data_IF_239513280731
#
_entry.id   IF_239513280731
#
_cell.length_a   1.000
_cell.length_b   1.000
_cell.length_c   1.000
_cell.angle_alpha   90.00
_cell.angle_beta   90.00
_cell.angle_gamma   90.00
#
_symmetry.space_group_name_H-M   'P 1'
#
loop_
_entity.id
_entity.type
_entity.pdbx_description
1 polymer ?
#
# COMPACT_ATOMS: atom_id res chain seq x y z
N UNK A 1 -2.03 8.27 16.59
CA UNK A 1 -1.24 8.35 15.59
C UNK A 1 -1.10 10.04 15.37
N UNK A 2 0.37 10.06 15.38
CA UNK A 2 1.34 11.57 15.53
C UNK A 2 2.11 11.77 13.94
N UNK A 3 0.85 13.00 13.37
CA UNK A 3 1.48 13.29 12.04
C UNK A 3 2.09 14.93 12.25
N UNK A 4 3.40 14.78 11.73
CA UNK A 4 4.61 16.07 11.26
C UNK A 4 3.67 16.58 9.99
N UNK A 5 3.43 18.38 9.97
CA UNK A 5 3.19 18.64 8.96
C UNK A 5 4.57 19.82 8.40
N UNK A 6 5.40 19.25 7.27
CA UNK A 6 6.20 20.29 6.84
C UNK A 6 5.47 21.67 6.69
N UNK A 7 5.49 22.43 7.44
CA UNK A 7 4.79 23.49 6.82
C UNK A 7 5.64 24.39 5.68
N UNK A 8 6.80 23.94 5.36
CA UNK A 8 8.23 25.00 4.31
C UNK A 8 7.04 24.10 3.12
N UNK A 9 7.08 23.63 2.93
CA UNK A 9 6.43 22.29 1.99
C UNK A 9 4.90 22.57 1.90
N UNK A 10 4.30 22.55 2.69
CA UNK A 10 2.47 22.52 2.57
C UNK A 10 2.15 23.49 3.60
N UNK A 11 2.35 25.09 3.02
CA UNK A 11 1.93 25.89 3.72
C UNK A 11 0.66 26.70 4.18
N UNK A 12 -0.52 25.78 3.44
CA UNK A 12 -1.60 26.06 3.32
C UNK A 12 -2.49 24.70 3.68
N UNK A 13 -3.48 24.45 4.73
CA UNK A 13 -3.93 23.40 4.91
C UNK A 13 -4.75 22.66 3.43
N UNK A 14 -4.27 21.54 3.48
CA UNK A 14 -4.59 21.36 1.89
C UNK A 14 -6.33 20.93 1.42
N UNK A 15 -6.92 21.31 0.30
CA UNK A 15 -7.96 20.88 -0.16
C UNK A 15 -7.53 19.25 -0.64
N UNK A 16 -9.27 18.86 -0.24
CA UNK A 16 -9.13 17.38 -0.62
C UNK A 16 -9.34 16.48 0.71
N UNK A 17 -8.78 14.94 0.75
CA UNK A 17 -9.89 13.88 1.50
C UNK A 17 -8.84 13.90 2.98
N UNK A 18 -7.56 14.72 3.07
CA UNK A 18 -6.95 15.03 4.06
C UNK A 18 -7.64 15.59 5.30
N UNK A 19 -8.32 16.55 4.95
CA UNK A 19 -8.38 17.94 5.49
C UNK A 19 -9.80 17.45 6.38
N UNK A 20 -10.78 16.24 6.15
CA UNK A 20 -11.59 15.33 6.64
C UNK A 20 -11.08 14.92 7.91
N UNK A 21 -9.45 14.75 8.29
CA UNK A 21 -9.23 13.92 9.28
C UNK A 21 -8.81 15.17 10.17
N UNK A 22 -8.43 15.95 9.84
CA UNK A 22 -7.62 17.11 10.98
C UNK A 22 -8.40 17.31 12.29
N UNK A 23 -9.69 17.00 12.52
CA UNK A 23 -10.81 17.04 13.50
C UNK A 23 -11.07 15.79 14.39
N UNK A 24 -10.17 14.91 14.21
CA UNK A 24 -9.95 14.00 14.82
C UNK A 24 -8.95 13.20 15.71
N UNK A 25 -10.12 13.35 17.03
CA UNK A 25 -9.11 12.90 18.51
C UNK A 25 -8.03 12.17 18.80
N UNK A 26 -8.03 10.87 17.44
CA UNK A 26 -7.41 10.37 17.59
C UNK A 26 -6.07 10.08 16.48
N UNK A 27 -6.43 11.34 15.81
CA UNK A 27 -5.28 12.15 14.58
C UNK A 27 -4.20 12.92 15.39
N UNK A 28 -3.32 13.46 15.91
CA UNK A 28 -2.60 14.07 16.27
C UNK A 28 -1.91 14.99 15.31
N UNK A 29 -1.96 16.07 14.40
CA UNK A 29 -1.59 16.53 13.60
C UNK A 29 -0.67 17.63 14.09
N UNK A 30 0.50 17.74 14.25
CA UNK A 30 1.55 18.46 14.68
C UNK A 30 2.14 18.93 13.62
N UNK A 31 2.87 20.96 14.21
CA UNK A 31 3.54 21.55 12.59
C UNK A 31 5.33 21.12 12.81
N UNK A 32 5.40 21.36 11.60
CA UNK A 32 6.79 20.84 11.62
C UNK A 32 7.49 22.02 11.38
N UNK A 33 8.00 23.82 11.94
CA UNK A 33 8.48 24.74 11.63
C UNK A 33 9.37 25.07 11.81
N UNK A 34 10.39 26.00 10.85
CA UNK A 34 11.52 26.66 10.57
C UNK A 34 11.87 27.08 12.14
N UNK A 35 12.75 26.82 12.86
CA UNK A 35 13.08 28.18 14.42
C UNK A 35 13.12 29.71 13.98
N UNK A 36 12.40 30.55 14.67
CA UNK A 36 12.24 31.85 14.28
C UNK A 36 11.35 32.13 12.77
N UNK A 37 10.64 31.38 12.54
CA UNK A 37 9.45 31.43 11.70
C UNK A 37 7.75 31.70 12.33
N UNK A 38 7.03 32.80 11.79
CA UNK A 38 5.51 32.42 12.48
C UNK A 38 5.16 31.16 12.07
N UNK A 39 4.28 30.46 12.32
CA UNK A 39 3.45 29.47 12.21
C UNK A 39 2.24 30.04 11.44
N UNK A 40 2.13 29.41 10.07
CA UNK A 40 1.06 29.92 9.32
C UNK A 40 -0.27 29.90 9.72
N UNK A 41 -0.96 31.21 9.53
CA UNK A 41 -2.73 31.54 10.17
C UNK A 41 -3.52 30.78 9.96
N UNK A 42 -3.40 30.16 8.59
CA UNK A 42 -4.45 29.20 7.85
C UNK A 42 -4.07 27.72 8.84
N UNK A 43 -3.39 27.07 9.19
CA UNK A 43 -2.78 26.09 9.86
C UNK A 43 -3.08 26.22 11.35
N UNK A 44 -3.25 27.32 12.01
CA UNK A 44 -3.70 27.47 13.14
C UNK A 44 -4.79 27.56 13.13
N UNK A 45 -5.85 27.87 12.61
CA UNK A 45 -6.96 28.35 11.93
C UNK A 45 -7.59 26.68 12.18
N UNK A 46 -7.41 25.98 11.30
CA UNK A 46 -7.68 24.79 11.12
C UNK A 46 -7.23 23.61 12.10
N UNK A 47 -6.45 23.87 12.79
CA UNK A 47 -6.27 22.58 14.08
C UNK A 47 -6.59 23.14 15.44
N UNK A 48 -7.11 24.44 15.50
CA UNK A 48 -7.16 25.15 16.98
C UNK A 48 -6.56 25.12 18.01
N UNK A 49 -5.32 25.56 18.04
CA UNK A 49 -4.09 25.51 18.71
C UNK A 49 -2.92 24.17 18.80
N UNK A 50 -2.83 24.07 17.52
CA UNK A 50 -2.04 22.85 17.12
C UNK A 50 -0.35 22.89 18.14
N UNK A 51 -0.07 21.90 18.36
CA UNK A 51 1.61 21.55 18.90
C UNK A 51 2.38 21.93 17.43
N UNK A 52 3.04 22.97 18.12
CA UNK A 52 4.27 23.25 17.17
C UNK A 52 5.85 22.67 17.08
N UNK A 53 6.73 22.01 16.52
CA UNK A 53 7.92 21.64 16.50
C UNK A 53 8.65 22.80 15.41
N UNK A 54 9.20 23.93 16.44
CA UNK A 54 10.31 24.67 15.88
C UNK A 54 11.51 23.97 15.77
N UNK A 55 12.26 23.82 14.30
CA UNK A 55 12.99 22.85 14.09
C UNK A 55 13.90 24.09 13.58
N UNK A 56 15.16 23.49 14.74
CA UNK A 56 16.40 24.97 14.77
C UNK A 56 17.56 24.38 13.47
N UNK A 57 16.91 23.75 12.69
CA UNK A 57 17.87 23.43 11.19
C UNK A 57 17.72 24.62 10.08
N UNK A 58 19.27 24.75 9.51
CA UNK A 58 18.66 25.58 8.47
C UNK A 58 19.66 25.00 7.60
N UNK A 59 21.02 24.71 7.37
CA UNK A 59 22.17 24.34 6.53
C UNK A 59 22.98 23.43 7.44
N UNK A 60 23.56 22.14 6.52
CA UNK A 60 24.37 21.63 7.18
C UNK A 60 25.49 22.71 7.63
N UNK A 61 26.62 23.89 7.15
CA UNK A 61 27.15 24.49 7.56
C UNK A 61 26.94 25.69 8.77
N UNK A 62 25.61 25.49 8.93
CA UNK A 62 25.56 26.37 10.04
C UNK A 62 24.88 25.67 11.23
N UNK A 63 24.85 24.62 11.17
CA UNK A 63 24.22 23.46 12.36
C UNK A 63 25.28 23.17 13.29
N UNK A 64 24.87 22.44 14.25
CA UNK A 64 25.88 22.48 15.16
C UNK A 64 26.90 20.71 14.60
N UNK A 65 27.98 20.37 15.47
CA UNK A 65 28.47 19.16 15.16
C UNK A 65 28.41 18.34 16.39
N UNK A 66 28.28 16.67 16.08
CA UNK A 66 28.90 16.09 17.45
C UNK A 66 29.41 14.58 16.54
N UNK A 67 30.64 14.62 16.60
CA UNK A 67 31.73 13.93 15.81
C UNK A 67 31.36 14.11 14.47
N UNK A 68 31.09 13.14 13.61
CA UNK A 68 30.51 13.60 12.36
C UNK A 68 29.74 13.38 11.78
N UNK A 69 28.12 13.90 12.98
CA UNK A 69 26.89 14.00 12.70
C UNK A 69 26.33 15.46 12.53
N UNK A 70 25.84 15.74 12.20
CA UNK A 70 25.16 17.02 12.14
C UNK A 70 24.11 17.02 12.75
N UNK A 71 24.04 17.85 14.37
CA UNK A 71 23.16 18.40 15.17
C UNK A 71 22.46 19.72 15.27
N UNK A 72 21.40 19.11 15.81
CA UNK A 72 20.43 20.85 15.45
C UNK A 72 19.43 20.50 16.81
N UNK A 73 18.68 21.59 17.29
CA UNK A 73 17.39 21.37 18.12
C UNK A 73 16.57 21.51 17.73
N UNK A 74 15.68 20.94 18.22
CA UNK A 74 13.99 20.41 18.27
C UNK A 74 13.19 21.11 19.61
N UNK A 75 12.29 22.31 18.97
CA UNK A 75 11.99 23.33 20.08
C UNK A 75 10.48 22.92 19.72
N UNK A 76 9.63 22.60 21.01
CA UNK A 76 8.51 22.28 21.43
C UNK A 76 7.78 23.61 22.06
N UNK A 77 6.91 24.33 21.12
CA UNK A 77 5.76 25.45 21.94
C UNK A 77 4.23 24.77 22.04
N UNK A 78 3.23 24.71 22.66
CA UNK A 78 2.20 24.98 23.07
C UNK A 78 1.84 25.39 24.49
N UNK A 79 1.49 26.63 24.44
CA UNK A 79 1.30 27.07 26.02
C UNK A 79 1.88 26.62 27.35
N UNK A 80 1.49 25.41 27.80
CA UNK A 80 2.08 24.60 28.91
C UNK A 80 3.08 24.23 28.75
N UNK A 81 3.41 23.46 27.93
CA UNK A 81 4.22 22.21 27.54
C UNK A 81 5.23 22.97 26.35
N UNK A 82 6.33 23.16 27.12
CA UNK A 82 7.83 23.38 26.64
C UNK A 82 8.63 22.17 26.31
N UNK A 83 9.38 21.85 25.87
CA UNK A 83 10.44 20.85 25.69
C UNK A 83 11.40 21.09 24.75
N UNK A 84 12.65 20.40 24.82
CA UNK A 84 14.15 20.89 23.90
C UNK A 84 14.72 19.42 23.62
N UNK A 85 14.70 19.14 22.69
CA UNK A 85 15.11 17.87 21.87
C UNK A 85 16.80 18.16 21.03
N UNK A 86 17.18 17.15 20.87
CA UNK A 86 18.27 17.50 20.10
C UNK A 86 18.22 15.98 18.67
N UNK A 87 18.28 16.55 17.63
CA UNK A 87 18.13 15.86 16.85
C UNK A 87 19.30 15.62 15.85
N UNK A 88 19.81 14.44 15.61
CA UNK A 88 20.88 14.28 14.51
C UNK A 88 20.58 13.59 13.22
N UNK A 89 21.69 14.15 12.40
CA UNK A 89 21.53 13.28 11.52
C UNK A 89 23.69 13.01 10.54
N UNK A 90 23.82 12.28 9.67
CA UNK A 90 24.95 12.00 9.48
C UNK A 90 24.68 12.24 7.43
N UNK A 91 25.29 13.74 7.27
CA UNK A 91 25.01 14.22 6.13
C UNK A 91 25.90 13.62 4.97
N UNK A 92 26.93 12.39 5.53
CA UNK A 92 27.29 11.63 4.70
C UNK A 92 26.54 10.55 3.83
N UNK A 93 25.38 10.34 4.33
CA UNK A 93 24.35 9.42 3.78
C UNK A 93 23.58 10.20 2.76
N UNK A 94 23.51 11.31 2.67
CA UNK A 94 22.62 12.06 1.38
C UNK A 94 23.55 12.20 0.27
N UNK A 95 24.56 12.59 0.63
CA UNK A 95 25.84 12.61 -0.59
C UNK A 95 26.38 10.48 -1.14
N UNK A 96 25.97 9.57 -0.60
CA UNK A 96 26.18 7.98 -0.55
C UNK A 96 24.93 8.31 -1.54
N UNK A 97 23.55 8.58 -1.29
CA UNK A 97 22.56 8.44 -1.81
C UNK A 97 22.51 9.50 -2.95
N UNK A 98 22.96 10.19 -3.85
CA UNK A 98 23.18 11.39 -4.46
C UNK A 98 24.04 10.52 -5.41
N UNK A 99 24.84 9.32 -4.85
CA UNK A 99 25.54 8.60 -5.88
C UNK A 99 25.02 7.45 -6.33
N UNK A 100 24.41 6.98 -5.34
CA UNK A 100 23.07 5.36 -5.88
C UNK A 100 22.33 5.75 -6.47
N UNK A 101 21.66 6.83 -6.63
CA UNK A 101 20.71 7.29 -7.43
C UNK A 101 20.34 6.95 -8.59
N UNK A 102 19.05 5.88 -9.03
CA UNK A 102 19.01 5.58 -10.04
C UNK A 102 18.80 6.26 -11.16
N UNK A 103 19.72 6.22 -12.51
CA UNK A 103 19.98 6.82 -13.34
C UNK A 103 18.76 7.57 -14.02
N UNK A 104 17.52 6.79 -14.39
CA UNK A 104 16.27 7.36 -14.75
C UNK A 104 16.13 8.51 -13.35
N UNK A 105 15.73 8.50 -12.24
CA UNK A 105 15.66 9.10 -11.05
C UNK A 105 15.72 10.81 -11.35
N UNK A 106 14.29 11.53 -11.30
CA UNK A 106 14.66 12.88 -11.52
C UNK A 106 15.56 13.52 -10.20
N UNK A 107 16.54 13.95 -10.42
CA UNK A 107 17.56 15.17 -9.66
C UNK A 107 17.36 15.51 -8.56
N UNK A 108 17.84 15.24 -7.40
CA UNK A 108 17.69 15.67 -6.32
C UNK A 108 18.71 16.88 -5.49
N UNK A 109 18.93 18.20 -5.54
CA UNK A 109 19.66 18.59 -4.96
C UNK A 109 20.06 17.95 -3.11
N UNK A 110 21.50 18.29 -2.86
CA UNK A 110 21.73 17.82 -1.35
C UNK A 110 21.10 18.67 -0.77
N UNK A 111 20.71 19.99 -0.67
CA UNK A 111 19.63 21.14 0.22
C UNK A 111 18.72 20.06 0.36
N UNK A 112 18.07 19.79 -0.42
CA UNK A 112 16.67 19.15 -0.53
C UNK A 112 16.81 17.75 0.13
N UNK A 113 17.63 16.97 -0.37
CA UNK A 113 18.25 15.67 0.79
C UNK A 113 18.38 15.80 2.16
N UNK A 114 19.34 17.03 2.21
CA UNK A 114 19.40 17.27 3.72
C UNK A 114 18.43 18.11 4.40
N UNK A 115 17.05 18.96 3.89
CA UNK A 115 16.28 18.74 4.83
C UNK A 115 15.51 17.83 4.56
N UNK A 116 15.10 16.87 4.00
CA UNK A 116 14.67 15.64 4.64
C UNK A 116 15.09 15.01 5.87
N UNK A 117 16.24 14.75 5.90
CA UNK A 117 17.37 14.42 6.70
C UNK A 117 17.38 14.70 8.06
N UNK A 118 16.69 16.61 7.96
CA UNK A 118 16.55 17.09 9.04
C UNK A 118 15.67 16.94 10.05
N UNK A 119 14.55 16.96 8.73
CA UNK A 119 13.37 16.40 9.21
C UNK A 119 12.54 15.41 9.87
N UNK A 120 13.42 14.45 9.05
CA UNK A 120 13.16 12.51 9.65
C UNK A 120 13.51 12.66 11.25
N UNK A 121 14.95 13.07 11.12
CA UNK A 121 15.62 12.90 11.66
C UNK A 121 14.90 13.85 13.55
N UNK A 122 14.37 15.21 13.25
CA UNK A 122 13.79 15.77 13.96
C UNK A 122 12.20 15.08 14.57
N UNK A 123 12.00 14.17 13.98
CA UNK A 123 10.73 14.00 13.55
C UNK A 123 10.36 12.24 14.62
N UNK A 124 11.47 11.75 14.11
CA UNK A 124 11.96 10.39 14.77
C UNK A 124 11.95 10.58 16.29
N UNK A 125 12.94 12.19 16.53
CA UNK A 125 13.64 12.32 18.03
C UNK A 125 12.00 13.12 18.98
N UNK A 126 11.27 13.56 18.39
CA UNK A 126 10.09 13.59 18.89
C UNK A 126 8.72 12.50 19.19
N UNK A 127 8.95 11.66 18.71
CA UNK A 127 8.26 10.61 18.28
C UNK A 127 6.60 10.70 17.54
N UNK A 128 6.99 11.52 16.05
CA UNK A 128 6.31 11.84 15.24
C UNK A 128 5.85 10.41 14.78
N UNK A 129 4.74 9.68 13.56
CA UNK A 129 5.05 8.19 13.12
C UNK A 129 4.94 8.82 11.31
N UNK A 130 4.71 9.91 11.03
CA UNK A 130 4.74 10.61 9.76
C UNK A 130 5.53 11.98 9.56
N UNK A 131 5.70 12.19 8.41
CA UNK A 131 5.72 13.35 8.12
C UNK A 131 5.07 13.52 6.74
N UNK A 132 4.36 14.98 6.62
CA UNK A 132 3.20 15.19 5.45
C UNK A 132 3.78 16.03 4.92
N UNK A 133 4.58 16.13 4.11
CA UNK A 133 5.19 16.92 2.97
C UNK A 133 5.02 17.02 1.19
N UNK A 134 4.84 17.74 0.77
CA UNK A 134 5.20 18.28 -0.97
C UNK A 134 6.64 18.25 -1.39
N UNK A 135 8.18 17.90 -0.59
CA UNK A 135 9.08 17.90 -0.68
C UNK A 135 9.13 16.75 -2.06
N UNK A 136 9.78 17.39 -2.78
CA UNK A 136 10.22 16.29 -4.05
C UNK A 136 11.23 14.78 -3.97
N UNK A 137 11.39 15.06 -2.67
CA UNK A 137 12.33 13.35 -1.56
C UNK A 137 11.08 12.50 -0.86
N UNK A 138 9.87 13.03 -1.04
CA UNK A 138 8.77 12.65 -0.52
C UNK A 138 8.47 11.08 -1.36
N UNK A 139 8.12 9.73 -0.37
CA UNK A 139 7.80 8.87 -0.76
C UNK A 139 8.98 8.02 -1.92
N UNK A 140 10.26 8.95 -1.71
CA UNK A 140 11.39 7.66 -2.54
C UNK A 140 12.00 7.03 -2.19
N UNK A 141 12.04 6.24 -2.92
CA UNK A 141 13.50 4.92 -2.38
C UNK A 141 15.16 4.93 -2.39
N UNK A 142 15.43 6.02 -2.70
CA UNK A 142 16.67 6.69 -3.11
C UNK A 142 17.43 8.26 -2.15
N UNK A 143 15.83 7.94 -1.07
CA UNK A 143 15.85 8.96 0.56
C UNK A 143 15.98 7.92 1.47
N UNK A 144 17.40 8.23 1.84
CA UNK A 144 17.12 6.87 2.89
C UNK A 144 16.67 7.59 4.29
N UNK A 145 16.17 8.82 4.20
CA UNK A 145 15.64 9.12 5.54
C UNK A 145 13.92 8.74 5.54
N UNK A 146 13.88 8.47 4.58
CA UNK A 146 12.27 7.94 4.31
C UNK A 146 12.28 6.34 5.21
N UNK A 147 13.41 6.00 5.39
CA UNK A 147 13.42 4.70 6.19
C UNK A 147 13.40 4.83 7.57
N UNK A 148 13.61 6.33 8.18
CA UNK A 148 13.48 6.40 9.89
C UNK A 148 11.92 7.23 9.83
N UNK A 149 11.37 7.97 9.42
CA UNK A 149 10.47 8.39 9.32
C UNK A 149 9.60 8.56 8.30
N UNK A 150 8.94 7.79 7.63
CA UNK A 150 8.06 7.93 6.68
C UNK A 150 7.93 9.59 6.12
N UNK A 151 7.84 10.27 4.63
CA UNK A 151 7.45 11.24 4.39
C UNK A 151 6.53 10.85 3.05
N UNK A 152 4.93 10.88 3.58
CA UNK A 152 4.09 10.94 2.15
C UNK A 152 3.46 12.22 1.93
N UNK A 153 2.93 12.69 0.58
CA UNK A 153 1.92 13.54 0.40
C UNK A 153 0.57 13.42 1.13
N UNK A 154 -0.06 14.86 1.16
CA UNK A 154 -1.55 14.51 2.19
C UNK A 154 -2.38 13.51 1.59
N UNK A 155 -2.50 13.46 0.30
CA UNK A 155 -3.31 12.38 -0.55
C UNK A 155 -2.99 11.08 0.18
N UNK A 156 -1.42 10.66 -0.01
CA UNK A 156 -0.92 9.63 0.92
C UNK A 156 -0.88 8.65 2.15
N UNK A 157 -1.25 10.17 2.72
CA UNK A 157 -1.50 9.93 3.90
C UNK A 157 -2.85 9.48 4.69
N UNK A 158 -4.12 10.01 3.75
CA UNK A 158 -5.41 8.85 3.80
C UNK A 158 -4.77 7.69 3.63
N UNK A 159 -4.00 7.17 3.13
CA UNK A 159 -4.01 6.30 3.72
C UNK A 159 -3.19 5.36 4.66
N UNK A 160 -2.08 5.97 4.71
CA UNK A 160 -1.48 5.47 6.50
C UNK A 160 -2.55 6.01 7.26
N UNK A 161 -3.63 7.12 7.70
CA UNK A 161 -4.48 7.23 8.58
C UNK A 161 -5.55 6.42 8.23
N UNK A 162 -5.90 5.49 7.02
CA UNK A 162 -7.08 4.41 6.49
C UNK A 162 -6.65 3.01 7.20
N UNK A 163 -4.95 3.05 7.28
CA UNK A 163 -4.35 1.96 8.05
C UNK A 163 -4.47 1.86 9.43
N UNK A 164 -4.25 3.15 9.92
CA UNK A 164 -4.49 3.50 11.60
C UNK A 164 -5.62 3.35 11.60
N UNK A 165 -6.97 3.35 11.03
CA UNK A 165 -8.35 2.74 11.60
C UNK A 165 -8.47 1.46 11.61
N UNK A 166 -7.87 0.78 10.62
CA UNK A 166 -8.10 -0.35 10.27
C UNK A 166 -7.78 -1.23 11.73
N UNK A 167 -6.71 -1.34 11.71
CA UNK A 167 -5.65 -1.99 12.87
C UNK A 167 -6.15 -1.49 14.17
N UNK A 168 -6.20 -0.42 14.32
CA UNK A 168 -7.34 0.15 16.05
C UNK A 168 -8.68 -0.41 15.48
N UNK A 169 -9.31 -0.55 14.82
CA UNK A 169 -10.69 -1.26 15.11
C UNK A 169 -11.52 -0.14 14.62
N UNK A 170 -11.44 1.23 14.52
CA UNK A 170 -12.04 2.22 14.06
C UNK A 170 -12.78 2.27 13.00
N UNK A 171 -13.95 2.06 13.12
CA UNK A 171 -15.64 1.86 11.43
C UNK A 171 -15.44 3.54 11.33
N UNK A 172 -14.92 4.25 12.11
CA UNK A 172 -15.52 5.74 11.53
C UNK A 172 -15.05 6.34 10.26
N UNK A 173 -15.00 6.58 9.77
CA UNK A 173 -14.22 7.09 8.23
C UNK A 173 -14.18 7.83 7.54
N UNK A 174 -15.03 9.30 8.41
CA UNK A 174 -15.10 10.39 8.64
C UNK A 174 -15.88 11.25 9.42
N UNK A 175 -15.20 12.40 10.10
CA UNK A 175 -15.89 12.93 10.74
C UNK A 175 -15.81 14.75 10.73
N UNK A 176 -16.79 15.33 10.26
CA UNK A 176 -17.09 16.85 9.93
C UNK A 176 -17.78 17.42 11.23
N UNK A 177 -16.92 18.62 10.98
CA UNK A 177 -17.49 19.49 12.24
C UNK A 177 -17.62 20.95 11.63
N UNK A 178 -18.76 22.18 11.98
CA UNK A 178 -18.91 23.10 11.76
C UNK A 178 -20.03 23.87 12.62
N UNK A 179 -19.67 24.97 12.57
CA UNK A 179 -20.82 26.18 12.99
C UNK A 179 -22.04 26.40 12.64
N UNK A 180 -23.38 26.40 12.99
CA UNK A 180 -24.19 26.31 12.67
C UNK A 180 -24.56 27.74 12.98
N UNK A 181 -25.31 28.40 11.56
CA UNK A 181 -25.81 29.93 11.22
C UNK A 181 -26.42 30.63 12.20
N UNK A 182 -26.64 31.46 13.23
CA UNK A 182 -27.45 31.44 15.19
C UNK A 182 -26.67 30.78 16.27
N UNK A 183 -25.46 30.13 16.07
CA UNK A 183 -24.80 29.93 17.08
C UNK A 183 -25.37 28.26 17.01
N UNK A 184 -23.90 27.57 17.53
CA UNK A 184 -23.80 25.97 17.91
C UNK A 184 -23.32 25.81 17.01
N UNK A 185 -22.86 23.90 17.28
CA UNK A 185 -22.28 23.31 16.25
C UNK A 185 -22.80 22.31 15.56
N UNK A 186 -22.39 22.01 14.90
CA UNK A 186 -22.81 20.07 13.97
C UNK A 186 -21.85 19.39 13.94
N UNK A 187 -21.75 18.03 13.93
CA UNK A 187 -21.49 16.83 13.97
C UNK A 187 -21.71 16.03 13.15
N UNK A 188 -21.32 15.60 12.02
CA UNK A 188 -21.72 14.62 10.85
C UNK A 188 -20.36 13.59 11.36
N UNK A 189 -20.98 12.21 11.62
CA UNK A 189 -20.23 11.12 11.42
C UNK A 189 -20.31 10.26 10.28
N UNK A 190 -19.39 10.12 9.54
CA UNK A 190 -19.43 8.73 8.59
C UNK A 190 -18.97 7.53 9.14
N UNK A 191 -19.50 6.52 9.09
CA UNK A 191 -19.03 4.81 9.87
C UNK A 191 -19.67 3.94 8.99
N UNK A 192 -18.56 2.90 8.97
CA UNK A 192 -18.54 1.56 7.95
C UNK A 192 -19.83 0.81 8.97
N UNK A 193 -19.91 1.03 10.41
CA UNK A 193 -20.28 0.43 11.28
C UNK A 193 -19.81 -0.69 11.66
N UNK A 194 -19.00 -1.58 11.20
CA UNK A 194 -17.72 -2.59 11.55
C UNK A 194 -16.79 -2.56 10.76
N UNK A 195 -15.60 -3.14 11.49
CA UNK A 195 -14.42 -3.14 11.03
C UNK A 195 -14.61 -3.88 9.31
N UNK A 196 -15.53 -5.37 9.90
CA UNK A 196 -15.83 -5.71 8.65
C UNK A 196 -16.38 -5.61 7.26
N UNK A 197 -17.13 -4.53 7.34
CA UNK A 197 -17.86 -3.86 6.46
C UNK A 197 -16.72 -2.88 5.85
N UNK A 198 -15.69 -2.36 6.73
CA UNK A 198 -14.95 -1.32 5.95
C UNK A 198 -14.13 -1.87 4.78
N UNK A 199 -13.41 -3.70 5.39
CA UNK A 199 -12.70 -4.31 4.63
C UNK A 199 -13.19 -4.45 3.57
N UNK A 200 -14.50 -4.93 3.46
CA UNK A 200 -15.24 -5.58 2.52
C UNK A 200 -15.63 -4.19 1.74
N UNK A 201 -16.26 -3.12 2.27
CA UNK A 201 -15.86 -2.08 1.00
C UNK A 201 -15.42 -1.40 0.83
N UNK A 202 -14.11 -1.45 1.10
CA UNK A 202 -12.42 -0.87 0.47
C UNK A 202 -12.50 -2.15 -0.33
N UNK A 203 -12.24 -3.07 0.03
CA UNK A 203 -12.13 -4.17 -1.48
C UNK A 203 -12.73 -3.90 -2.54
N UNK A 204 -14.34 -3.87 -2.05
CA UNK A 204 -14.88 -3.63 -3.91
C UNK A 204 -14.78 -2.04 -4.45
N UNK A 205 -14.43 -1.37 -3.65
CA UNK A 205 -14.18 0.21 -3.74
C UNK A 205 -13.78 0.57 -5.45
N UNK A 206 -12.68 -0.18 -5.79
CA UNK A 206 -12.64 -0.41 -6.98
C UNK A 206 -12.52 -1.59 -7.79
N UNK A 207 -13.25 -2.32 -7.74
CA UNK A 207 -13.76 -3.40 -8.51
C UNK A 207 -15.21 -3.79 -8.90
N UNK A 208 -16.03 -2.52 -10.06
CA UNK A 208 -17.09 -2.24 -10.14
C UNK A 208 -18.08 -3.46 -10.93
N UNK A 209 -17.34 -3.92 -11.98
CA UNK A 209 -17.60 -5.57 -12.47
C UNK A 209 -18.02 -6.39 -11.08
N UNK A 210 -17.10 -6.73 -10.64
CA UNK A 210 -16.92 -7.52 -9.45
C UNK A 210 -18.21 -7.45 -7.98
N UNK A 211 -18.37 -6.55 -7.85
CA UNK A 211 -19.46 -5.48 -7.12
C UNK A 211 -20.67 -5.89 -7.63
N UNK A 212 -20.94 -5.85 -8.83
CA UNK A 212 -22.38 -5.41 -9.26
C UNK A 212 -22.55 -7.13 -10.06
N UNK A 213 -21.65 -8.00 -9.98
CA UNK A 213 -22.13 -9.31 -10.87
C UNK A 213 -22.82 -10.37 -9.94
N UNK A 214 -22.47 -10.27 -8.57
CA UNK A 214 -23.58 -11.62 -7.41
C UNK A 214 -24.94 -10.48 -7.85
N UNK A 215 -25.47 -9.49 -8.35
CA UNK A 215 -26.73 -9.29 -7.93
C UNK A 215 -27.46 -9.11 -9.79
N UNK A 216 -26.77 -9.42 -11.07
CA UNK A 216 -26.76 -9.71 -11.95
C UNK A 216 -26.58 -11.41 -11.78
N UNK A 217 -25.61 -12.43 -11.56
CA UNK A 217 -26.18 -13.50 -11.23
C UNK A 217 -27.41 -13.95 -10.79
N UNK A 218 -27.80 -13.20 -9.57
CA UNK A 218 -29.01 -13.38 -8.55
C UNK A 218 -30.26 -13.16 -9.50
N UNK A 219 -30.36 -12.46 -10.39
CA UNK A 219 -31.36 -11.97 -11.35
C UNK A 219 -31.40 -12.93 -12.43
N UNK A 220 -30.21 -13.78 -12.77
CA UNK A 220 -29.99 -14.61 -13.72
C UNK A 220 -30.33 -15.96 -12.99
N UNK A 221 -30.94 -16.10 -11.71
CA UNK A 221 -30.81 -17.58 -10.71
C UNK A 221 -29.91 -18.25 -10.66
N UNK A 222 -27.78 -17.73 -11.02
CA UNK A 222 -26.93 -18.74 -10.86
C UNK A 222 -26.82 -18.32 -9.40
N UNK A 223 -27.31 -19.29 -8.61
CA UNK A 223 -26.87 -19.03 -6.99
C UNK A 223 -25.40 -19.81 -6.79
N UNK A 224 -25.02 -20.33 -7.68
CA UNK A 224 -23.56 -21.23 -7.01
C UNK A 224 -23.16 -19.92 -7.46
N UNK A 225 -22.92 -19.39 -8.97
CA UNK A 225 -21.87 -18.48 -8.75
C UNK A 225 -21.91 -16.96 -8.08
N UNK A 226 -23.21 -16.86 -7.82
CA UNK A 226 -23.29 -15.89 -6.30
C UNK A 226 -22.50 -15.93 -5.17
N UNK A 227 -22.97 -17.59 -4.90
CA UNK A 227 -21.57 -18.28 -3.15
C UNK A 227 -20.50 -18.13 -3.91
N UNK A 228 -20.11 -18.47 -4.83
CA UNK A 228 -18.25 -18.31 -5.67
C UNK A 228 -18.31 -16.96 -5.28
N UNK A 229 -18.84 -15.85 -5.86
CA UNK A 229 -18.45 -14.39 -5.78
C UNK A 229 -18.35 -13.67 -4.33
N UNK A 230 -19.37 -14.20 -3.38
CA UNK A 230 -19.19 -13.78 -2.39
C UNK A 230 -18.35 -14.34 -1.63
N UNK A 231 -17.81 -15.59 -1.49
CA UNK A 231 -16.61 -16.34 -1.17
C UNK A 231 -15.56 -15.89 -1.75
N UNK A 232 -15.37 -15.29 -2.53
CA UNK A 232 -14.27 -14.69 -2.90
C UNK A 232 -14.39 -13.02 -2.41
N UNK A 233 -14.85 -12.21 -2.06
CA UNK A 233 -15.57 -11.19 -1.35
C UNK A 233 -14.80 -11.31 -0.32
N UNK A 234 -14.94 -12.40 0.81
CA UNK A 234 -14.57 -12.49 2.00
C UNK A 234 -13.20 -12.90 2.14
N UNK A 235 -12.34 -13.34 1.08
CA UNK A 235 -11.09 -13.80 1.12
C UNK A 235 -10.79 -12.74 0.97
N UNK A 236 -10.93 -11.65 0.01
CA UNK A 236 -10.04 -10.59 -0.65
C UNK A 236 -10.28 -9.58 0.64
N UNK A 237 -11.00 -9.77 1.37
CA UNK A 237 -11.06 -8.91 2.58
C UNK A 237 -10.28 -9.61 4.00
N UNK A 238 -10.40 -10.78 4.08
CA UNK A 238 -9.10 -11.35 4.97
C UNK A 238 -7.44 -10.88 4.21
N UNK A 239 -7.66 -11.24 2.96
CA UNK A 239 -5.63 -10.78 2.84
C UNK A 239 -5.38 -9.42 2.74
N UNK A 240 -6.47 -8.51 2.46
CA UNK A 240 -6.17 -7.01 2.98
C UNK A 240 -6.27 -7.10 4.33
N UNK A 241 -6.70 -7.73 5.55
CA UNK A 241 -6.57 -7.95 6.73
C UNK A 241 -5.13 -8.09 7.13
N UNK A 242 -4.69 -9.44 6.45
CA UNK A 242 -3.92 -9.54 6.86
C UNK A 242 -2.49 -8.87 6.53
N UNK A 243 -2.38 -8.36 4.92
CA UNK A 243 -1.55 -7.00 4.85
C UNK A 243 -1.61 -6.05 5.73
N UNK A 244 -2.73 -5.61 6.64
CA UNK A 244 -3.02 -4.70 7.32
C UNK A 244 -1.93 -4.87 8.60
N UNK A 245 -2.17 -6.35 9.27
CA UNK A 245 -1.48 -6.85 10.37
C UNK A 245 -0.05 -7.32 10.23
N UNK A 246 0.57 -7.52 8.97
CA UNK A 246 1.87 -7.41 8.34
C UNK A 246 2.57 -5.83 8.10
N UNK A 247 1.90 -5.17 7.65
CA UNK A 247 2.46 -3.46 7.78
C UNK A 247 2.42 -3.13 9.43
N UNK A 248 1.22 -3.21 10.39
CA UNK A 248 1.25 -2.80 11.54
C UNK A 248 2.57 -3.88 12.02
N UNK A 249 2.77 -5.07 11.73
CA UNK A 249 4.47 -5.67 12.60
C UNK A 249 5.18 -4.84 12.09
N UNK A 250 5.29 -4.48 10.86
CA UNK A 250 6.67 -3.99 10.31
C UNK A 250 6.61 -2.10 10.95
N UNK A 251 5.77 -1.71 11.36
CA UNK A 251 5.76 -0.50 11.84
C UNK A 251 6.31 -0.40 13.37
N UNK A 252 6.48 -1.72 13.93
CA UNK A 252 7.33 -1.89 15.31
C UNK A 252 9.08 -1.62 14.84
N UNK A 253 9.58 -0.78 16.16
CA UNK A 253 11.09 -1.04 16.06
C UNK A 253 11.64 -2.55 15.81
N UNK A 254 12.45 -2.52 14.95
CA UNK A 254 13.18 -3.99 14.78
C UNK A 254 14.43 -4.30 15.50
N UNK A 255 14.91 -3.04 16.36
CA UNK A 255 16.32 -2.88 17.16
C UNK A 255 15.95 -4.07 17.89
N UNK A 256 16.94 -4.65 18.35
CA UNK A 256 17.30 -5.52 19.69
C UNK A 256 16.60 -6.99 19.06
N UNK A 257 16.68 -7.43 20.78
CA UNK A 257 16.13 -8.62 20.78
C UNK A 257 14.32 -9.11 20.41
N UNK A 258 13.93 -7.56 19.84
CA UNK A 258 12.32 -7.74 19.33
C UNK A 258 12.58 -7.90 17.50
N UNK A 259 14.06 -7.86 16.76
CA UNK A 259 13.85 -8.12 15.52
C UNK A 259 13.14 -8.96 15.43
N UNK A 260 13.22 -10.71 16.37
CA UNK A 260 12.90 -11.57 15.42
C UNK A 260 10.89 -11.32 16.03
N UNK A 261 10.82 -11.15 16.93
CA UNK A 261 9.31 -11.34 16.92
C UNK A 261 8.63 -10.16 15.69
N UNK A 262 9.13 -9.18 15.54
CA UNK A 262 8.64 -8.82 13.99
C UNK A 262 8.83 -9.54 13.23
N UNK A 263 9.68 -10.16 12.20
CA UNK A 263 9.93 -11.02 11.27
C UNK A 263 9.09 -12.21 11.47
N UNK A 264 8.84 -12.72 12.79
CA UNK A 264 7.56 -13.66 12.66
C UNK A 264 6.45 -13.41 12.67
N UNK A 265 6.08 -12.20 13.26
CA UNK A 265 4.50 -11.96 13.11
C UNK A 265 4.13 -11.18 11.66
N UNK A 266 5.41 -10.92 10.87
CA UNK A 266 5.30 -10.44 9.63
C UNK A 266 5.39 -11.47 8.54
N UNK A 267 5.54 -12.23 8.52
CA UNK A 267 5.76 -14.02 8.05
C UNK A 267 4.70 -14.46 8.18
N UNK A 268 4.00 -14.91 9.24
CA UNK A 268 2.94 -15.15 9.45
C UNK A 268 1.30 -14.07 8.82
N UNK A 269 1.64 -13.25 8.96
CA UNK A 269 0.66 -12.23 8.21
C UNK A 269 0.85 -12.44 6.68
N UNK A 270 2.37 -12.12 5.96
CA UNK A 270 2.13 -12.88 4.71
C UNK A 270 1.30 -13.74 4.50
N UNK A 271 1.94 -14.83 4.91
CA UNK A 271 1.48 -16.59 4.58
C UNK A 271 -0.34 -16.49 4.26
N UNK A 272 -0.97 -15.89 5.42
CA UNK A 272 -2.05 -15.82 5.35
C UNK A 272 -2.97 -14.97 4.80
N UNK A 273 -2.09 -13.77 3.96
CA UNK A 273 -2.08 -13.00 2.99
C UNK A 273 -2.37 -14.07 1.73
N UNK A 274 -1.51 -14.46 1.27
CA UNK A 274 -0.83 -15.63 0.35
C UNK A 274 -2.13 -16.83 0.35
N UNK A 275 -2.39 -17.21 1.34
CA UNK A 275 -3.46 -17.89 1.67
C UNK A 275 -4.77 -17.43 0.73
N UNK A 276 -4.97 -16.68 1.27
CA UNK A 276 -6.31 -15.96 1.27
C UNK A 276 -6.54 -15.42 -0.71
N UNK A 277 -5.72 -15.14 -0.77
CA UNK A 277 -5.44 -14.68 -2.27
C UNK A 277 -5.31 -15.99 -3.37
N UNK A 278 -4.83 -16.97 -2.94
CA UNK A 278 -4.59 -18.23 -3.90
C UNK A 278 -5.60 -18.91 -3.72
N UNK A 279 -6.95 -18.45 -2.67
CA UNK A 279 -8.08 -19.49 -2.45
C UNK A 279 -9.10 -18.07 -3.40
N UNK A 280 -8.98 -16.97 -3.32
CA UNK A 280 -9.75 -16.62 -4.33
C UNK A 280 -9.46 -16.58 -5.40
N UNK A 281 -8.27 -17.47 -6.66
CA UNK A 281 -8.09 -17.42 -7.58
C UNK A 281 -8.25 -18.79 -7.61
N UNK A 282 -8.23 -20.08 -6.64
CA UNK A 282 -8.71 -21.00 -7.15
C UNK A 282 -10.50 -21.05 -7.33
N UNK A 283 -11.01 -20.09 -6.02
CA UNK A 283 -12.40 -20.27 -6.61
C UNK A 283 -13.12 -19.92 -7.89
N UNK A 284 -12.13 -18.56 -8.62
CA UNK A 284 -12.95 -17.68 -9.36
C UNK A 284 -12.18 -18.69 -10.82
N UNK A 285 -11.07 -19.06 -10.79
CA UNK A 285 -10.55 -19.78 -12.14
C UNK A 285 -11.57 -21.24 -12.35
N UNK A 286 -11.82 -22.32 -11.09
CA UNK A 286 -12.67 -23.14 -11.27
C UNK A 286 -14.12 -22.58 -11.55
N UNK A 287 -15.02 -21.83 -11.33
CA UNK A 287 -15.78 -21.26 -11.29
C UNK A 287 -15.99 -20.94 -12.75
N UNK A 288 -15.41 -19.93 -13.72
CA UNK A 288 -15.38 -19.40 -14.84
C UNK A 288 -14.98 -20.90 -15.91
N UNK A 289 -14.68 -21.55 -15.62
CA UNK A 289 -14.43 -23.29 -16.55
C UNK A 289 -15.75 -23.38 -16.15
N UNK A 290 -16.62 -23.64 -15.60
CA UNK A 290 -17.88 -24.27 -15.48
C UNK A 290 -19.41 -22.80 -15.86
N UNK A 291 -18.65 -21.76 -16.19
CA UNK A 291 -19.36 -20.78 -16.65
C UNK A 291 -19.44 -21.46 -18.54
N UNK A 292 -18.51 -21.66 -18.80
CA UNK A 292 -18.08 -21.65 -20.33
C UNK A 292 -18.73 -23.28 -20.34
N UNK A 293 -18.53 -24.03 -19.79
CA UNK A 293 -19.61 -25.36 -20.05
C UNK A 293 -20.35 -25.86 -18.48
N UNK A 294 -21.40 -25.53 -18.51
CA UNK A 294 -22.37 -26.05 -17.29
C UNK A 294 -22.16 -27.60 -16.79
N UNK A 295 -21.74 -28.42 -18.22
CA UNK A 295 -21.72 -29.72 -18.16
C UNK A 295 -20.67 -30.12 -17.75
N UNK A 296 -20.24 -29.46 -17.30
CA UNK A 296 -18.55 -30.00 -16.27
C UNK A 296 -18.84 -30.51 -15.27
N UNK A 297 -17.89 -31.68 -14.98
CA UNK A 297 -18.20 -32.12 -13.67
C UNK A 297 -16.88 -31.47 -12.63
N UNK A 298 -17.44 -30.72 -11.74
CA UNK A 298 -16.87 -29.92 -11.04
C UNK A 298 -15.43 -30.70 -9.95
N UNK A 299 -15.60 -31.78 -9.67
CA UNK A 299 -14.77 -32.75 -9.12
C UNK A 299 -13.17 -32.89 -10.10
N UNK A 300 -13.55 -32.45 -11.39
CA UNK A 300 -12.39 -33.02 -12.11
C UNK A 300 -11.73 -31.60 -12.84
N UNK A 301 -12.24 -30.84 -12.39
CA UNK A 301 -11.72 -29.18 -12.85
C UNK A 301 -10.98 -28.66 -11.71
N UNK A 302 -9.56 -28.78 -11.14
CA UNK A 302 -9.05 -28.18 -9.88
C UNK A 302 -8.29 -26.70 -10.86
N UNK A 303 -8.50 -26.28 -11.38
CA UNK A 303 -7.65 -25.55 -12.34
C UNK A 303 -7.67 -23.91 -11.66
N UNK A 304 -6.84 -23.63 -10.85
CA UNK A 304 -6.85 -22.36 -10.53
C UNK A 304 -6.15 -20.78 -11.32
N UNK A 305 -7.01 -20.31 -10.93
CA UNK A 305 -6.38 -18.63 -12.06
C UNK A 305 -5.29 -18.46 -12.18
N UNK A 306 -4.48 -18.92 -10.78
CA UNK A 306 -3.19 -18.46 -10.61
C UNK A 306 -1.78 -19.50 -11.47
N UNK A 307 -2.49 -20.28 -12.32
CA UNK A 307 -1.83 -21.42 -13.03
C UNK A 307 -1.07 -20.89 -13.84
N UNK A 308 0.23 -20.98 -14.18
CA UNK A 308 1.06 -20.89 -15.19
C UNK A 308 0.45 -20.51 -16.66
N UNK A 309 -0.11 -22.08 -16.70
CA UNK A 309 -1.00 -21.88 -18.20
C UNK A 309 -2.27 -21.42 -18.16
N UNK A 310 -3.18 -20.92 -17.23
CA UNK A 310 -4.56 -20.66 -17.12
C UNK A 310 -4.43 -20.12 -18.07
N UNK A 311 -4.27 -19.12 -18.18
CA UNK A 311 -4.36 -17.45 -19.62
C UNK A 311 -4.62 -18.60 -20.95
N UNK A 312 -3.49 -19.40 -21.53
CA UNK A 312 -3.29 -19.78 -22.62
C UNK A 312 -3.90 -21.51 -22.43
N UNK A 313 -4.30 -22.19 -22.08
CA UNK A 313 -5.38 -23.00 -21.67
C UNK A 313 -6.25 -23.02 -21.77
N UNK A 314 -6.97 -21.74 -20.74
CA UNK A 314 -8.37 -21.29 -21.32
C UNK A 314 -9.25 -20.28 -21.52
N UNK A 315 -8.40 -19.12 -21.61
CA UNK A 315 -8.72 -17.94 -21.92
C UNK A 315 -8.56 -17.84 -23.71
N UNK A 316 -7.26 -17.74 -23.80
CA UNK A 316 -6.85 -17.67 -25.43
C UNK A 316 -7.76 -18.66 -25.95
N UNK A 317 -8.01 -19.68 -25.64
CA UNK A 317 -9.21 -20.26 -26.70
C UNK A 317 -10.70 -19.80 -26.60
N UNK A 318 -11.11 -18.84 -25.80
CA UNK A 318 -12.01 -18.69 -25.52
C UNK A 318 -12.33 -16.86 -26.03
N UNK A 319 -11.32 -16.29 -25.74
CA UNK A 319 -11.35 -15.12 -26.36
C UNK A 319 -10.04 -14.75 -27.51
N UNK A 320 -10.40 -12.99 -27.87
CA UNK A 320 -9.54 -12.38 -28.17
C UNK A 320 -8.47 -11.82 -27.95
N UNK A 321 -7.07 -11.46 -28.47
CA UNK A 321 -5.58 -11.42 -27.81
C UNK A 321 -5.86 -10.10 -27.17
N UNK A 322 -6.75 -8.90 -27.93
CA UNK A 322 -6.73 -7.69 -27.66
C UNK A 322 -7.98 -7.53 -26.12
N UNK A 323 -8.65 -8.08 -25.78
CA UNK A 323 -9.82 -8.39 -24.39
C UNK A 323 -8.98 -8.87 -23.58
N UNK A 324 -7.76 -9.82 -23.70
CA UNK A 324 -6.98 -10.47 -22.79
C UNK A 324 -5.62 -9.18 -21.84
N UNK A 325 -5.72 -8.67 -22.50
CA UNK A 325 -4.10 -7.66 -22.23
C UNK A 325 -4.00 -7.25 -20.47
N UNK A 326 -5.42 -6.48 -19.95
CA UNK A 326 -5.03 -6.54 -18.85
C UNK A 326 -5.00 -7.92 -17.72
N UNK A 327 -5.72 -9.08 -18.37
CA UNK A 327 -5.56 -10.33 -17.83
C UNK A 327 -4.39 -10.87 -17.28
N UNK A 328 -3.80 -10.93 -18.94
CA UNK A 328 -2.29 -11.01 -19.05
C UNK A 328 -1.26 -10.48 -18.21
N UNK A 329 -1.15 -9.17 -18.27
CA UNK A 329 -0.47 -8.42 -17.07
C UNK A 329 -0.47 -8.48 -15.84
N UNK A 330 -1.65 -8.51 -15.91
CA UNK A 330 -1.94 -8.80 -13.97
C UNK A 330 -1.79 -10.06 -13.26
N UNK A 331 -2.12 -11.11 -14.36
CA UNK A 331 -1.71 -12.83 -13.92
C UNK A 331 -0.19 -13.00 -13.53
N UNK A 332 0.52 -12.18 -14.33
CA UNK A 332 2.27 -12.30 -13.80
C UNK A 332 1.74 -12.23 -12.41
N UNK A 333 1.30 -11.59 -11.59
CA UNK A 333 1.23 -11.56 -10.15
C UNK A 333 0.95 -12.41 -9.53
N UNK A 334 -0.39 -13.35 -9.62
CA UNK A 334 -0.92 -14.07 -9.32
C UNK A 334 0.57 -15.38 -9.68
N UNK A 335 0.71 -15.32 -10.39
CA UNK A 335 2.27 -16.70 -10.74
C UNK A 335 3.22 -16.47 -9.54
N UNK A 336 3.29 -15.41 -9.25
CA UNK A 336 4.10 -15.08 -7.97
C UNK A 336 3.30 -15.66 -6.95
N UNK A 337 2.66 -15.61 -6.15
CA UNK A 337 1.55 -15.59 -5.61
C UNK A 337 1.71 -17.17 -5.14
N UNK A 338 1.38 -17.82 -6.18
CA UNK A 338 1.54 -19.47 -6.73
C UNK A 338 2.57 -20.09 -5.90
N UNK A 339 4.03 -19.37 -7.04
CA UNK A 339 5.36 -19.77 -5.99
C UNK A 339 5.58 -19.83 -5.06
N UNK A 340 5.36 -18.67 -4.41
CA UNK A 340 5.27 -18.37 -2.56
C UNK A 340 4.81 -19.09 -2.04
N UNK A 341 2.92 -19.04 -2.36
CA UNK A 341 2.16 -20.31 -1.78
C UNK A 341 2.94 -21.87 -2.00
N UNK A 342 3.22 -21.94 -3.00
CA UNK A 342 3.71 -23.36 -3.13
C UNK A 342 5.23 -23.60 -2.06
N UNK A 343 6.06 -22.79 -2.32
CA UNK A 343 7.46 -23.06 -1.03
C UNK A 343 6.70 -23.11 0.63
N UNK A 344 5.48 -22.55 0.71
CA UNK A 344 4.71 -22.76 2.23
C UNK A 344 4.63 -23.86 2.30
N UNK A 345 4.23 -24.95 1.22
CA UNK A 345 3.87 -26.28 1.31
C UNK A 345 5.17 -26.88 1.80
N UNK A 346 6.31 -26.57 0.87
CA UNK A 346 7.67 -27.45 1.22
C UNK A 346 8.54 -27.21 2.83
N UNK A 347 7.93 -25.48 2.79
CA UNK A 347 8.87 -24.89 4.08
C UNK A 347 8.33 -23.92 4.71
N UNK A 348 9.12 -23.20 5.23
CA UNK A 348 8.57 -21.67 5.73
C UNK A 348 9.58 -20.39 4.53
N UNK A 349 8.79 -19.73 4.11
CA UNK A 349 9.69 -18.32 3.87
C UNK A 349 10.68 -18.09 4.14
N UNK A 350 11.60 -17.69 3.28
CA UNK A 350 12.92 -17.05 4.09
C UNK A 350 12.71 -15.84 4.41
N UNK A 351 12.14 -15.11 4.81
CA UNK A 351 11.79 -13.54 5.59
C UNK A 351 12.85 -13.42 6.86
N UNK A 352 13.73 -12.13 6.14
CA UNK A 352 14.82 -12.14 7.62
C UNK A 352 15.03 -10.52 7.28
N UNK A 353 15.91 -10.04 8.22
CA UNK A 353 16.50 -8.77 8.10
C UNK A 353 17.61 -8.42 7.43
N UNK A 354 17.53 -7.23 6.12
CA UNK A 354 18.52 -7.41 4.99
C UNK A 354 18.47 -6.23 5.32
N UNK A 355 20.30 -5.39 5.17
CA UNK A 355 20.32 -4.13 4.92
C UNK A 355 19.51 -3.60 3.66
N UNK A 356 18.77 -2.92 3.89
CA UNK A 356 17.58 -1.40 3.23
C UNK A 356 18.61 -0.89 1.70
N UNK A 357 19.98 -0.83 2.42
CA UNK A 357 20.95 0.03 1.51
C UNK A 357 22.45 -0.91 1.91
N UNK A 358 23.13 -0.40 0.88
CA UNK A 358 24.90 -0.98 0.95
C UNK A 358 25.56 -0.13 1.78
N UNK A 359 25.04 0.80 2.26
CA UNK A 359 25.94 1.77 3.57
C UNK A 359 25.42 1.40 4.43
N UNK A 360 24.40 0.43 4.87
CA UNK A 360 24.00 0.40 6.23
C UNK A 360 22.69 1.13 6.90
N UNK A 361 22.41 2.20 6.36
CA UNK A 361 21.44 3.04 7.09
C UNK A 361 20.77 2.42 8.07
N UNK A 362 19.57 1.47 7.25
CA UNK A 362 18.35 0.97 7.94
C UNK A 362 18.65 -0.44 7.36
N UNK A 363 17.74 -1.39 8.47
CA UNK A 363 17.48 -2.38 8.27
C UNK A 363 15.86 -3.26 7.85
N UNK A 364 16.24 -3.93 6.30
CA UNK A 364 14.05 -3.63 6.52
C UNK A 364 13.96 -5.58 6.48
N UNK A 365 13.04 -5.65 6.36
CA UNK A 365 12.25 -7.40 6.44
C UNK A 365 11.76 -7.52 5.11
N UNK A 366 12.48 -8.78 4.76
CA UNK A 366 12.58 -8.83 3.35
C UNK A 366 12.97 -10.31 3.09
N UNK A 367 11.63 -11.26 1.66
CA UNK A 367 11.94 -12.26 1.14
C UNK A 367 12.75 -12.45 0.40
N UNK A 368 13.96 -13.57 0.73
CA UNK A 368 15.07 -13.75 -0.07
C UNK A 368 15.02 -15.06 -0.95
N UNK A 369 15.09 -14.57 -2.10
CA UNK A 369 14.43 -15.21 -3.07
C UNK A 369 15.32 -16.36 -4.17
N UNK A 370 16.75 -16.40 -3.55
CA UNK A 370 17.99 -17.14 -3.90
C UNK A 370 17.51 -18.74 -3.55
N UNK A 371 16.53 -18.75 -2.60
CA UNK A 371 16.01 -20.24 -2.48
C UNK A 371 14.58 -20.08 -3.43
N UNK A 372 14.51 -19.71 -4.30
CA UNK A 372 13.44 -19.80 -4.89
C UNK A 372 13.35 -19.13 -7.13
N UNK A 373 14.35 -20.24 -7.79
CA UNK A 373 14.71 -19.83 -8.43
C UNK A 373 13.90 -19.52 -9.82
N UNK A 374 12.65 -19.80 -8.94
CA UNK A 374 11.58 -19.52 -10.14
C UNK A 374 10.69 -18.00 -10.21
N UNK A 375 11.54 -17.27 -9.56
CA UNK A 375 11.30 -15.69 -9.14
C UNK A 375 12.81 -15.11 -9.29
N UNK A 376 13.81 -15.84 -9.78
CA UNK A 376 14.78 -14.57 -10.23
C UNK A 376 15.00 -13.78 -11.52
N UNK A 377 15.22 -12.81 -11.95
CA UNK A 377 15.27 -12.72 -13.27
C UNK A 377 15.88 -13.58 -14.64
N UNK A 378 14.82 -13.94 -16.11
CA UNK A 378 15.05 -14.45 -16.47
C UNK A 378 14.36 -15.66 -16.35
N UNK A 379 13.96 -16.55 -15.23
CA UNK A 379 13.17 -17.27 -15.11
C UNK A 379 11.90 -17.16 -15.69
N UNK A 380 11.27 -16.54 -15.26
CA UNK A 380 9.45 -16.40 -16.21
C UNK A 380 10.08 -15.59 -17.34
N UNK A 381 9.74 -15.69 -18.34
CA UNK A 381 9.43 -14.53 -19.74
C UNK A 381 8.54 -13.99 -19.74
N UNK A 382 7.63 -14.28 -19.05
CA UNK A 382 6.29 -13.12 -18.43
C UNK A 382 7.02 -11.67 -17.28
N UNK A 383 7.92 -11.87 -16.54
CA UNK A 383 8.70 -11.17 -15.73
C UNK A 383 9.40 -9.90 -16.10
N UNK A 384 9.19 -8.98 -16.38
CA UNK A 384 10.38 -7.78 -16.77
C UNK A 384 10.78 -7.21 -15.33
N UNK A 385 11.25 -6.20 -15.93
CA UNK A 385 12.27 -5.55 -14.99
C UNK A 385 11.10 -4.89 -13.98
N UNK A 386 10.26 -3.70 -14.58
CA UNK A 386 9.23 -3.49 -14.37
C UNK A 386 8.42 -4.08 -13.08
N UNK A 387 8.13 -5.86 -13.42
CA UNK A 387 7.93 -6.33 -12.42
C UNK A 387 8.76 -6.67 -10.71
N UNK A 388 9.69 -6.67 -11.42
CA UNK A 388 10.75 -6.68 -9.91
C UNK A 388 10.72 -5.53 -9.23
N UNK A 389 11.13 -4.68 -9.92
CA UNK A 389 10.59 -2.86 -9.55
C UNK A 389 9.64 -2.55 -8.69
N UNK A 390 8.28 -3.50 -9.33
CA UNK A 390 7.34 -3.38 -7.99
C UNK A 390 7.02 -4.68 -6.98
N UNK A 391 7.69 -5.58 -7.18
CA UNK A 391 7.91 -5.69 -6.14
C UNK A 391 9.23 -5.44 -5.24
N UNK A 392 9.63 -4.65 -5.71
CA UNK A 392 10.70 -4.24 -4.35
C UNK A 392 12.04 -5.22 -4.17
N UNK A 393 11.93 -5.40 -5.39
CA UNK A 393 13.22 -6.50 -5.13
C UNK A 393 14.70 -5.90 -5.55
N UNK A 394 15.76 -6.15 -4.64
CA UNK A 394 16.84 -5.56 -4.74
C UNK A 394 18.12 -6.31 -4.32
N UNK A 395 19.13 -6.49 -4.81
CA UNK A 395 20.71 -7.13 -4.37
C UNK A 395 20.79 -6.47 -3.50
N UNK A 396 20.77 -7.63 -1.96
CA UNK A 396 20.87 -6.61 -0.31
C UNK A 396 22.52 -7.03 -0.37
N UNK A 397 22.91 -5.99 0.35
CA UNK A 397 24.54 -6.41 1.10
C UNK A 397 24.45 -7.73 2.21
N UNK A 398 25.68 -8.39 3.00
CA UNK A 398 25.61 -9.54 3.20
C UNK A 398 25.48 -9.27 4.98
N UNK A 399 24.27 -9.56 5.65
CA UNK A 399 24.07 -9.24 6.80
C UNK A 399 25.13 -9.34 7.94
N UNK A 400 26.17 -10.41 7.43
CA UNK A 400 27.47 -10.54 7.59
C UNK A 400 28.46 -9.81 7.06
N UNK A 401 30.01 -10.00 7.88
CA UNK A 401 30.69 -9.46 7.49
C UNK A 401 31.54 -9.91 6.22
N UNK A 402 31.45 -11.32 6.11
CA UNK A 402 32.42 -12.28 4.71
C UNK A 402 30.82 -12.73 4.52
N UNK A 403 29.62 -12.69 4.40
CA UNK A 403 28.33 -13.10 3.96
C UNK A 403 28.36 -12.78 2.34
N UNK A 404 27.44 -13.28 1.52
CA UNK A 404 27.37 -13.24 -0.17
C UNK A 404 26.40 -12.31 0.24
N UNK A 405 26.20 -11.48 -0.76
CA UNK A 405 24.86 -10.74 -1.06
C UNK A 405 23.70 -11.80 -1.71
N UNK A 406 22.54 -11.15 -1.57
CA UNK A 406 21.56 -12.14 -1.41
C UNK A 406 20.43 -11.22 -2.58
N UNK A 407 19.73 -11.69 -3.74
CA UNK A 407 18.43 -11.06 -3.96
C UNK A 407 17.50 -11.52 -3.03
N UNK A 408 17.17 -10.14 -2.98
CA UNK A 408 15.72 -10.01 -1.99
C UNK A 408 14.30 -8.81 -2.21
N UNK A 409 13.21 -9.46 -1.77
CA UNK A 409 12.24 -8.46 -2.12
C UNK A 409 11.38 -7.87 -0.97
N UNK A 410 11.20 -6.57 -0.81
CA UNK A 410 10.89 -6.13 0.45
C UNK A 410 9.43 -6.68 0.72
N UNK A 411 9.09 -7.01 1.94
CA UNK A 411 8.14 -7.61 2.32
C UNK A 411 6.78 -6.65 2.05
N UNK A 412 6.63 -5.46 2.82
CA UNK A 412 5.68 -4.42 2.51
C UNK A 412 5.27 -4.49 1.12
N UNK A 413 6.30 -3.96 0.37
CA UNK A 413 6.32 -3.69 -1.03
C UNK A 413 5.56 -4.63 -1.95
N UNK A 414 6.20 -6.00 -1.36
CA UNK A 414 5.58 -7.57 -2.49
C UNK A 414 4.00 -7.54 -1.85
N UNK A 415 4.14 -7.52 -0.61
CA UNK A 415 2.34 -7.74 -0.01
C UNK A 415 1.70 -6.54 -0.53
N UNK A 416 1.91 -5.49 -0.43
CA UNK A 416 1.13 -4.48 -1.40
C UNK A 416 1.17 -4.55 -2.43
N UNK A 417 2.20 -4.71 -3.42
CA UNK A 417 2.02 -5.18 -4.64
C UNK A 417 1.04 -6.10 -5.09
N UNK A 418 1.47 -7.69 -4.43
CA UNK A 418 0.56 -8.45 -4.95
C UNK A 418 -1.06 -8.49 -4.35
N UNK A 419 -1.41 -7.67 -3.13
CA UNK A 419 -2.62 -7.33 -3.05
C UNK A 419 -3.39 -6.37 -3.71
N UNK A 420 -2.74 -5.37 -4.37
CA UNK A 420 -3.52 -4.70 -5.50
C UNK A 420 -3.46 -5.19 -6.64
N UNK A 421 -2.17 -5.90 -7.53
CA UNK A 421 -2.26 -6.51 -8.47
C UNK A 421 -3.79 -8.09 -8.35
N UNK A 422 -3.95 -8.34 -7.30
CA UNK A 422 -4.62 -9.59 -7.47
C UNK A 422 -5.81 -8.87 -7.13
N UNK A 423 -6.17 -8.18 -6.51
CA UNK A 423 -7.65 -6.84 -6.97
C UNK A 423 -8.22 -7.08 -8.18
N UNK A 424 -7.35 -5.99 -8.65
CA UNK A 424 -6.93 -5.56 -9.77
C UNK A 424 -7.28 -6.81 -11.17
N UNK A 425 -6.56 -8.16 -10.93
CA UNK A 425 -6.97 -9.31 -11.26
C UNK A 425 -8.47 -10.04 -11.26
N UNK A 426 -8.76 -9.34 -10.05
CA UNK A 426 -10.31 -10.47 -9.81
C UNK A 426 -10.84 -9.17 -10.83
N UNK A 427 -11.06 -7.87 -11.19
CA UNK A 427 -11.96 -6.97 -11.64
C UNK A 427 -11.82 -7.37 -13.30
N UNK A 428 -10.54 -7.10 -13.76
CA UNK A 428 -9.77 -7.25 -15.27
C UNK A 428 -11.05 -8.56 -15.75
N UNK A 429 -10.61 -9.31 -14.50
CA UNK A 429 -10.92 -10.78 -15.12
C UNK A 429 -12.65 -11.22 -14.88
N UNK A 430 -13.73 -10.15 -14.06
CA UNK A 430 -14.59 -9.90 -14.02
C UNK A 430 -15.34 -8.97 -15.37
N UNK A 431 -14.84 -8.48 -15.53
CA UNK A 431 -14.80 -7.41 -16.72
C UNK A 431 -14.96 -8.03 -18.23
N UNK A 432 -13.61 -9.10 -17.82
CA UNK A 432 -14.27 -9.96 -19.35
C UNK A 432 -14.95 -10.88 -19.32
N UNK A 433 -15.37 -11.28 -18.76
CA UNK A 433 -16.45 -12.30 -18.64
C UNK A 433 -17.46 -11.71 -18.61
N UNK A 434 -18.24 -10.78 -17.82
CA UNK A 434 -19.34 -9.75 -18.11
C UNK A 434 -19.49 -9.20 -19.60
N UNK A 435 -18.20 -8.91 -19.90
CA UNK A 435 -18.63 -7.94 -21.35
C UNK A 435 -18.01 -8.53 -22.79
N UNK A 436 -17.39 -9.87 -22.54
CA UNK A 436 -17.08 -10.24 -23.60
C UNK A 436 -17.45 -11.64 -23.43
N UNK A 437 -18.67 -11.86 -25.54
CA UNK A 437 -19.00 -13.32 -25.55
C UNK A 437 -17.97 -14.62 -25.55
N UNK A 438 -17.31 -15.99 -24.97
CA UNK A 438 -16.59 -16.58 -25.88
C UNK A 438 -16.92 -17.08 -26.82
N UNK A 439 -16.22 -17.27 -27.69
CA UNK A 439 -16.04 -17.65 -29.30
C UNK A 439 -16.17 -19.06 -29.44
N UNK A 440 -15.86 -20.11 -28.29
CA UNK A 440 -15.90 -21.28 -28.55
C UNK A 440 -15.99 -22.17 -27.09
N UNK A 441 -17.28 -21.66 -26.48
CA UNK A 441 -17.81 -22.29 -25.10
C UNK A 441 -19.00 -23.77 -26.06
N UNK A 442 -18.91 -24.63 -25.17
CA UNK A 442 -20.14 -25.60 -25.54
C UNK A 442 -21.26 -25.71 -24.74
N UNK A 443 -21.23 -24.77 -24.02
CA UNK A 443 -22.30 -24.82 -23.06
C UNK A 443 -22.45 -23.51 -22.55
N UNK A 444 -22.51 -22.51 -22.59
CA UNK A 444 -21.96 -21.10 -21.88
C UNK A 444 -23.10 -20.96 -21.41
N UNK A 445 -22.95 -20.10 -20.02
CA UNK A 445 -24.07 -20.08 -18.64
C UNK A 445 -24.13 -18.36 -19.13
N UNK A 446 -25.60 -17.81 -19.68
CA UNK A 446 -26.03 -16.56 -19.89
C UNK A 446 -25.45 -15.48 -19.45
N UNK A 447 -24.61 -15.59 -18.16
CA UNK A 447 -23.44 -14.83 -17.47
C UNK A 447 -22.33 -14.21 -18.61
N UNK A 448 -22.40 -14.89 -19.36
CA UNK A 448 -21.03 -14.71 -20.66
C UNK A 448 -21.82 -13.46 -21.38
N UNK A 449 -20.26 -12.32 -21.47
CA UNK A 449 -21.05 -11.41 -22.38
C UNK A 449 -22.67 -10.80 -21.68
N UNK A 450 -22.58 -10.96 -20.33
CA UNK A 450 -23.94 -10.02 -20.28
C UNK A 450 -24.10 -8.95 -20.01
N UNK A 451 -23.01 -7.85 -19.79
CA UNK A 451 -22.79 -6.32 -20.11
C UNK A 451 -22.44 -6.30 -21.64
N UNK A 452 -23.34 -5.29 -22.24
CA UNK A 452 -23.28 -4.69 -23.19
C UNK A 452 -22.61 -3.42 -23.42
N UNK A 453 -21.58 -2.90 -23.59
CA UNK A 453 -21.37 -1.11 -23.39
C UNK A 453 -22.11 -0.95 -25.35
N UNK A 454 -22.56 0.54 -24.99
CA UNK A 454 -22.93 1.06 -26.00
C UNK A 454 -21.21 1.33 -26.78
N UNK A 455 -21.31 1.62 -28.09
CA UNK A 455 -20.29 2.55 -28.68
C UNK A 455 -20.07 3.91 -28.54
N UNK A 456 -18.99 4.17 -27.23
CA UNK A 456 -18.83 5.73 -26.89
C UNK A 456 -19.15 5.74 -25.71
N UNK A 457 -19.82 4.51 -24.94
CA UNK A 457 -20.20 4.83 -23.70
C UNK A 457 -18.62 4.34 -22.92
N UNK A 458 -18.47 5.06 -22.01
CA UNK A 458 -17.24 5.22 -20.86
C UNK A 458 -17.54 5.00 -19.90
N UNK A 459 -17.14 4.32 -18.64
CA UNK A 459 -17.54 4.23 -17.49
C UNK A 459 -17.12 5.01 -16.59
N UNK A 460 -18.60 4.97 -16.06
CA UNK A 460 -18.76 5.97 -15.15
C UNK A 460 -17.61 6.05 -14.11
N UNK A 461 -17.04 7.80 -13.44
CA UNK A 461 -16.41 8.01 -12.79
C UNK A 461 -16.97 7.50 -11.27
N UNK A 462 -15.79 6.87 -10.32
CA UNK A 462 -16.42 6.12 -8.78
C UNK A 462 -17.12 7.36 -8.05
N UNK A 463 -18.26 6.76 -7.28
CA UNK A 463 -18.78 7.81 -6.55
C UNK A 463 -18.13 8.68 -5.50
N UNK A 464 -17.76 9.30 -4.94
CA UNK A 464 -17.34 9.97 -3.67
C UNK A 464 -17.50 8.83 -2.70
N UNK A 465 -17.74 8.29 -2.52
CA UNK A 465 -17.32 7.26 -1.69
C UNK A 465 -16.56 6.28 -1.79
N UNK A 466 -16.68 5.90 -2.58
CA UNK A 466 -15.86 4.76 -3.31
C UNK A 466 -14.26 5.53 -3.24
N UNK A 467 -14.17 6.70 -3.88
CA UNK A 467 -12.96 7.48 -3.60
C UNK A 467 -12.62 7.64 -2.17
N UNK A 468 -13.28 7.86 -1.33
CA UNK A 468 -12.62 7.68 0.25
C UNK A 468 -12.30 6.50 0.76
N UNK A 469 -12.88 5.20 0.23
CA UNK A 469 -12.47 3.86 0.59
C UNK A 469 -11.17 3.49 -0.32
N UNK A 470 -10.85 3.75 -1.78
CA UNK A 470 -10.17 3.75 -2.52
C UNK A 470 -8.98 4.60 -2.02
N UNK A 471 -8.89 5.70 -0.98
CA UNK A 471 -8.01 6.76 -0.85
C UNK A 471 -7.71 6.05 0.98
N UNK A 472 -8.32 5.67 1.46
CA UNK A 472 -8.18 4.78 2.93
C UNK A 472 -7.19 3.99 2.87
N UNK A 473 -7.70 2.75 1.37
CA UNK A 473 -6.74 1.59 1.58
C UNK A 473 -5.64 1.86 0.73
N UNK A 474 -5.43 2.89 0.18
CA UNK A 474 -3.61 3.17 -1.06
C UNK A 474 -4.05 2.33 -1.99
N UNK A 475 -3.73 1.32 -2.05
CA UNK A 475 -3.30 -0.33 -3.52
C UNK A 475 -4.62 0.15 -4.05
N UNK A 476 -5.09 1.14 -4.21
CA UNK A 476 -6.06 1.64 -5.45
C UNK A 476 -5.26 2.49 -6.52
N UNK A 477 -5.08 2.25 -7.88
CA UNK A 477 -4.70 3.03 -8.87
C UNK A 477 -5.38 4.08 -8.91
N UNK A 478 -4.86 5.37 -8.35
CA UNK A 478 -5.36 6.85 -8.56
C UNK A 478 -5.53 7.11 -10.32
#
# INVERSE_FOLDING_TARGET
>A
MRLGVDVTTVPDPPEGLFSRFLDRDEIDVQLMVPAGEDVPAAWTTALRDPLVRQIGFSTVEAAGRLADAVQFRVVTENGPEWSRRTARFFDIYQRLDEQTAPEAAEPLSLEQRHHAAAYAAAAAEVGLDAIISNAPTVGRCDVADNDIVTSVTPDDAVSLIGHYLRVTANPVVGVRRGALHGGGAWKSIESTATIENLYDWGVVSNMPYFDCFPLIATQMGDTETVTALKSIRVRLARAARALDHMLAALSNPVNGKRGSDVVEAAAEAFDRQLLYLAAAFDIYGRRFLLLVDSNRNPRNFRQSLDGKGYVKDHLEKEYEADVLTDVQRLHVYAGVCKVLRNHIHDGILPIDQHPGRSYGNSVNIALNLDTMPELLPGADDRMTQKHFDALGIWEADPVGVFGTPATVADLATAGFTLMGAGLALVEAFTKLIMRNKPKAASAPSSLLGCVQAQPGETELPPLERAMLYQALFGWHSA
#
